data_IF_842033398538
#
_entry.id   IF_842033398538
#
_cell.length_a   1.000
_cell.length_b   1.000
_cell.length_c   1.000
_cell.angle_alpha   90.00
_cell.angle_beta   90.00
_cell.angle_gamma   90.00
#
_symmetry.space_group_name_H-M   'P 1'
#
loop_
_entity.id
_entity.type
_entity.pdbx_description
1 polymer ?
#
# COMPACT_ATOMS: atom_id res chain seq x y z
N UNK A 1 -25.28 23.18 -38.71
CA UNK A 1 -25.68 22.41 -39.61
C UNK A 1 -24.48 22.53 -41.09
N UNK A 2 -23.73 21.39 -40.43
CA UNK A 2 -22.62 21.11 -41.31
C UNK A 2 -22.06 19.72 -41.24
N UNK A 3 -22.49 19.30 -42.65
CA UNK A 3 -22.13 17.73 -42.91
C UNK A 3 -21.00 17.73 -43.49
N UNK A 4 -20.27 16.56 -43.22
CA UNK A 4 -19.45 15.66 -44.20
C UNK A 4 -19.02 14.49 -44.25
N UNK A 5 -18.15 13.84 -44.86
CA UNK A 5 -19.70 12.48 -45.54
C UNK A 5 -18.52 11.48 -44.90
N UNK A 6 -18.89 9.85 -45.28
CA UNK A 6 -19.03 8.52 -45.35
C UNK A 6 -17.56 8.70 -46.09
N UNK A 7 -16.05 8.38 -45.92
CA UNK A 7 -15.44 7.48 -46.99
C UNK A 7 -15.33 5.84 -46.81
N UNK A 8 -16.00 5.55 -47.51
CA UNK A 8 -15.55 3.66 -48.09
C UNK A 8 -14.40 2.83 -47.97
N UNK A 9 -14.50 2.48 -47.13
CA UNK A 9 -13.67 0.96 -47.04
C UNK A 9 -13.71 -0.29 -47.93
N UNK A 10 -12.92 -0.13 -48.72
CA UNK A 10 -13.06 -1.31 -50.01
C UNK A 10 -12.50 -2.53 -48.66
N UNK A 11 -13.53 -3.84 -48.94
CA UNK A 11 -12.96 -4.81 -48.82
C UNK A 11 -12.08 -5.78 -49.89
N UNK A 12 -10.87 -5.47 -49.60
CA UNK A 12 -10.02 -6.50 -50.14
C UNK A 12 -9.89 -8.56 -50.11
N UNK A 13 -10.93 -8.98 -50.76
CA UNK A 13 -10.88 -10.46 -51.02
C UNK A 13 -9.20 -11.37 -50.37
N UNK A 14 -9.46 -12.06 -49.68
CA UNK A 14 -8.33 -13.07 -49.30
C UNK A 14 -8.83 -14.01 -49.69
N UNK A 15 -7.73 -14.50 -51.05
CA UNK A 15 -7.97 -15.86 -51.62
C UNK A 15 -7.49 -17.22 -50.59
N UNK A 16 -8.25 -18.15 -50.29
CA UNK A 16 -7.82 -19.13 -49.36
C UNK A 16 -7.11 -20.15 -50.17
N UNK A 17 -5.71 -20.42 -49.89
CA UNK A 17 -5.52 -21.16 -50.99
C UNK A 17 -5.35 -21.97 -50.19
N UNK A 18 -6.06 -23.73 -50.76
CA UNK A 18 -6.17 -25.10 -50.44
C UNK A 18 -5.09 -25.70 -50.44
N UNK A 19 -3.97 -25.18 -49.03
CA UNK A 19 -2.87 -26.63 -49.43
C UNK A 19 -2.84 -27.82 -48.67
N UNK A 20 -2.85 -29.22 -49.41
CA UNK A 20 -3.38 -30.29 -49.28
C UNK A 20 -2.23 -30.68 -47.91
N UNK A 21 -3.02 -31.27 -46.75
CA UNK A 21 -2.56 -31.49 -45.37
C UNK A 21 -1.82 -33.47 -46.13
N UNK A 22 -0.56 -33.41 -46.11
CA UNK A 22 -0.20 -34.89 -46.08
C UNK A 22 -0.40 -35.43 -44.65
N UNK A 23 -0.72 -36.81 -44.83
CA UNK A 23 -1.04 -37.50 -43.08
C UNK A 23 0.24 -37.57 -42.12
N UNK A 24 0.13 -37.25 -41.01
CA UNK A 24 1.31 -36.81 -39.67
C UNK A 24 1.03 -38.62 -39.20
N UNK A 25 1.97 -39.38 -38.72
CA UNK A 25 1.74 -40.67 -38.49
C UNK A 25 1.30 -40.93 -37.60
N UNK A 26 0.38 -41.21 -36.68
CA UNK A 26 0.05 -41.30 -35.01
C UNK A 26 1.37 -41.93 -34.34
N UNK A 27 1.79 -41.42 -33.99
CA UNK A 27 2.96 -42.00 -32.91
C UNK A 27 2.30 -41.59 -31.87
N UNK A 28 2.27 -42.02 -31.00
CA UNK A 28 1.68 -42.74 -29.38
C UNK A 28 2.40 -42.10 -28.67
N UNK A 29 2.36 -41.36 -28.14
CA UNK A 29 2.89 -41.02 -26.81
C UNK A 29 1.87 -40.96 -25.08
N UNK A 30 1.34 -41.91 -25.39
CA UNK A 30 0.00 -42.26 -24.32
C UNK A 30 0.25 -42.21 -22.65
N UNK A 31 1.91 -42.22 -22.44
CA UNK A 31 2.42 -42.11 -21.67
C UNK A 31 3.31 -40.76 -21.06
N UNK A 32 2.96 -39.54 -22.29
CA UNK A 32 3.62 -38.17 -22.06
C UNK A 32 2.07 -37.64 -21.54
N UNK A 33 0.68 -37.63 -22.30
CA UNK A 33 -0.37 -37.44 -21.84
C UNK A 33 -1.05 -37.86 -20.14
N UNK A 34 -0.62 -39.10 -19.80
CA UNK A 34 -0.71 -39.52 -17.93
C UNK A 34 0.21 -39.04 -17.05
N UNK A 35 1.27 -38.47 -17.36
CA UNK A 35 2.00 -37.67 -16.92
C UNK A 35 1.77 -36.51 -16.34
N UNK A 36 1.53 -35.85 -17.88
CA UNK A 36 0.52 -34.02 -17.43
C UNK A 36 -0.50 -34.49 -16.98
N UNK A 37 -1.69 -35.19 -17.25
CA UNK A 37 -2.51 -35.40 -16.51
C UNK A 37 -2.46 -35.26 -14.56
N UNK A 38 -1.58 -36.19 -14.26
CA UNK A 38 -0.59 -36.50 -12.69
C UNK A 38 -0.28 -35.26 -12.65
N UNK A 39 0.60 -34.47 -13.49
CA UNK A 39 0.91 -33.22 -13.18
C UNK A 39 -0.14 -31.75 -12.85
N UNK A 40 -1.46 -32.18 -13.53
CA UNK A 40 -2.30 -31.40 -13.77
C UNK A 40 -3.20 -31.75 -12.38
N UNK A 41 -3.49 -32.64 -12.07
CA UNK A 41 -3.77 -33.02 -10.75
C UNK A 41 -3.22 -32.87 -9.80
N UNK A 42 -2.01 -33.02 -9.51
CA UNK A 42 -1.19 -32.54 -8.60
C UNK A 42 -1.08 -31.27 -8.38
N UNK A 43 -1.24 -30.31 -9.67
CA UNK A 43 -1.11 -29.27 -9.30
C UNK A 43 -2.86 -28.40 -8.41
N UNK A 44 -3.66 -29.26 -9.11
CA UNK A 44 -4.75 -28.78 -8.87
C UNK A 44 -5.21 -28.67 -7.44
N UNK A 45 -4.66 -30.01 -6.34
CA UNK A 45 -4.74 -30.75 -5.09
C UNK A 45 -3.47 -29.73 -4.74
N UNK A 46 -2.45 -28.92 -4.79
CA UNK A 46 -2.04 -27.86 -4.31
C UNK A 46 -2.99 -26.65 -4.67
N UNK A 47 -3.71 -26.63 -4.15
CA UNK A 47 -4.81 -25.32 -3.74
C UNK A 47 -4.28 -24.32 -3.93
N UNK A 48 -4.87 -23.36 -4.02
CA UNK A 48 -3.88 -21.35 -4.02
C UNK A 48 -3.72 -21.33 -2.50
N UNK A 49 -2.58 -21.56 -2.02
CA UNK A 49 -2.21 -20.97 -0.75
C UNK A 49 -3.05 -19.51 -0.71
N UNK A 50 -3.88 -19.54 0.02
CA UNK A 50 -4.84 -18.63 0.23
C UNK A 50 -4.42 -17.63 1.56
N UNK A 51 -3.86 -16.82 0.82
CA UNK A 51 -3.82 -15.22 1.62
C UNK A 51 -4.43 -15.37 3.22
N UNK A 52 -4.13 -15.44 4.09
CA UNK A 52 -4.84 -14.85 5.36
C UNK A 52 -4.89 -13.48 5.30
N UNK A 53 -6.10 -12.93 5.14
CA UNK A 53 -6.23 -11.55 5.30
C UNK A 53 -5.11 -10.71 6.48
N UNK A 54 -4.10 -10.55 6.15
CA UNK A 54 -2.94 -9.50 6.68
C UNK A 54 -3.20 -8.46 6.74
N UNK A 55 -3.98 -8.13 7.82
CA UNK A 55 -4.13 -6.68 8.57
C UNK A 55 -2.86 -5.94 8.51
N UNK A 56 -2.88 -5.07 8.03
CA UNK A 56 -1.85 -3.63 7.89
C UNK A 56 -2.19 -2.59 9.25
N UNK A 57 -1.27 -2.57 10.10
CA UNK A 57 -1.16 -1.58 11.19
C UNK A 57 0.12 -0.94 11.22
N UNK A 58 0.38 0.38 11.86
CA UNK A 58 1.42 0.64 12.22
C UNK A 58 2.66 -0.19 12.98
N UNK A 59 2.28 -1.11 13.70
CA UNK A 59 3.09 -1.86 14.09
C UNK A 59 3.80 -3.03 13.41
N UNK A 60 3.26 -3.13 11.71
CA UNK A 60 4.01 -4.33 10.82
C UNK A 60 3.86 -3.63 9.34
N UNK A 61 3.44 -2.23 9.00
CA UNK A 61 3.43 -2.18 7.74
C UNK A 61 4.98 -1.60 7.24
N UNK A 62 5.93 -1.04 8.62
CA UNK A 62 7.33 -0.57 8.55
C UNK A 62 7.70 -1.11 9.67
N UNK A 63 8.94 -1.29 9.71
CA UNK A 63 9.60 -1.37 10.87
C UNK A 63 10.50 -0.38 11.94
N UNK A 64 10.55 0.81 11.32
CA UNK A 64 10.62 2.13 11.75
C UNK A 64 10.07 3.13 12.10
N UNK A 65 8.69 2.73 12.09
CA UNK A 65 7.56 3.89 11.92
C UNK A 65 6.99 3.96 13.69
N UNK A 66 7.35 2.73 14.55
CA UNK A 66 6.35 2.92 15.65
C UNK A 66 6.76 4.57 16.84
N UNK A 67 7.80 4.96 16.56
CA UNK A 67 8.08 5.71 17.57
C UNK A 67 7.89 7.61 15.95
N UNK A 68 7.40 7.31 15.36
CA UNK A 68 6.88 8.46 14.60
C UNK A 68 5.73 9.15 14.56
N UNK A 69 5.47 10.29 14.13
CA UNK A 69 4.36 11.38 14.83
C UNK A 69 2.98 10.72 13.60
N UNK A 70 3.68 10.66 12.61
CA UNK A 70 3.05 10.09 11.32
C UNK A 70 2.79 8.85 11.59
N UNK A 71 2.78 7.58 11.85
CA UNK A 71 2.84 6.39 11.61
C UNK A 71 1.49 6.06 11.27
N UNK A 72 0.34 6.99 11.96
CA UNK A 72 -1.44 6.54 11.98
C UNK A 72 -1.23 7.19 10.13
N UNK A 73 -0.48 8.05 10.01
CA UNK A 73 -1.21 8.79 8.78
C UNK A 73 -0.23 8.42 7.19
N UNK A 74 0.91 7.56 7.38
CA UNK A 74 1.84 6.93 6.80
C UNK A 74 1.47 5.44 6.53
N UNK A 75 0.55 4.58 7.48
CA UNK A 75 -0.64 3.22 7.21
C UNK A 75 -1.94 3.78 6.38
N UNK A 76 -2.28 5.13 6.49
CA UNK A 76 -3.30 5.57 5.48
C UNK A 76 -2.83 5.36 4.28
N UNK A 77 -1.69 6.32 4.18
CA UNK A 77 -1.62 7.41 2.90
C UNK A 77 -0.80 5.86 1.98
N UNK A 78 0.05 4.61 2.54
CA UNK A 78 0.43 3.94 1.96
C UNK A 78 -0.88 2.86 1.39
N UNK A 79 -2.26 2.96 2.24
CA UNK A 79 -3.39 2.41 1.70
C UNK A 79 -3.85 2.74 0.63
N UNK A 80 -3.93 4.05 0.86
CA UNK A 80 -4.53 4.78 -0.53
C UNK A 80 -3.98 5.23 -1.79
N UNK A 81 -2.49 4.56 -1.78
CA UNK A 81 -1.08 4.48 -2.68
C UNK A 81 -1.21 5.51 -2.79
N UNK A 82 -1.13 6.84 -2.50
CA UNK A 82 -0.15 8.33 -1.82
C UNK A 82 1.22 7.58 -1.79
N UNK A 83 1.52 6.80 -1.02
CA UNK A 83 2.89 6.57 -0.34
C UNK A 83 3.01 5.13 -1.29
N UNK A 84 4.15 4.84 -2.01
CA UNK A 84 4.17 3.16 -3.26
C UNK A 84 4.75 2.98 -2.03
N UNK A 85 4.29 1.63 -1.59
CA UNK A 85 4.20 0.87 -0.75
C UNK A 85 5.04 -0.67 -1.54
N UNK A 86 6.49 -1.14 -1.03
CA UNK A 86 7.15 -2.03 -2.18
C UNK A 86 7.36 -3.15 -0.43
N UNK A 87 6.90 -4.13 -0.71
CA UNK A 87 7.05 -5.51 0.26
C UNK A 87 8.82 -5.47 0.29
N UNK A 88 9.66 -5.24 -1.07
CA UNK A 88 11.58 -5.46 -0.44
C UNK A 88 11.68 -4.41 0.14
N UNK A 89 11.24 -3.31 0.63
CA UNK A 89 11.68 -2.43 0.99
C UNK A 89 10.70 -2.34 2.59
N UNK A 90 11.47 -2.51 3.82
CA UNK A 90 10.53 -2.79 5.22
C UNK A 90 10.82 -1.30 6.27
N UNK A 91 11.53 -0.43 5.32
CA UNK A 91 12.04 0.67 6.33
C UNK A 91 11.22 2.25 5.54
N UNK A 92 10.46 2.68 6.24
CA UNK A 92 9.87 4.08 5.81
C UNK A 92 10.67 5.38 6.01
N UNK A 93 11.68 5.39 6.81
CA UNK A 93 12.31 6.10 7.25
C UNK A 93 11.77 7.65 7.48
N UNK A 94 11.22 7.49 8.29
CA UNK A 94 10.31 9.10 8.87
C UNK A 94 11.11 10.37 8.70
N UNK A 95 12.33 10.22 8.98
CA UNK A 95 13.20 11.74 9.93
C UNK A 95 14.13 11.76 8.39
N UNK A 96 14.64 10.90 7.48
CA UNK A 96 14.52 10.94 5.86
C UNK A 96 14.23 12.40 5.22
N UNK A 97 14.65 13.20 4.43
CA UNK A 97 14.26 14.48 3.83
C UNK A 97 13.69 13.49 2.55
N UNK A 98 13.01 13.98 1.86
CA UNK A 98 11.84 13.44 0.73
C UNK A 98 12.31 14.32 -0.71
N UNK A 99 12.85 13.52 -1.30
CA UNK A 99 13.35 14.22 -2.67
C UNK A 99 12.00 14.12 -3.49
N UNK A 100 12.74 15.48 -4.24
CA UNK A 100 11.80 15.71 -5.46
C UNK A 100 10.94 14.56 -6.56
N UNK A 101 12.15 13.41 -6.79
CA UNK A 101 12.21 12.35 -7.73
C UNK A 101 11.19 11.23 -6.96
N UNK A 102 11.19 11.40 -6.13
CA UNK A 102 10.39 10.40 -5.35
C UNK A 102 9.21 11.25 -5.09
N UNK A 103 9.05 12.06 -4.27
CA UNK A 103 7.95 12.55 -4.72
C UNK A 103 6.92 12.57 -6.02
N UNK A 104 7.48 12.84 -7.17
CA UNK A 104 7.53 12.79 -8.24
C UNK A 104 6.95 11.93 -8.55
N UNK A 105 7.65 10.13 -8.27
CA UNK A 105 7.16 9.20 -8.76
C UNK A 105 6.08 8.76 -7.58
N UNK A 106 5.58 9.40 -6.85
CA UNK A 106 4.29 9.16 -5.77
C UNK A 106 3.44 9.74 -6.53
N UNK A 107 3.31 10.43 -6.76
CA UNK A 107 2.46 11.55 -7.75
C UNK A 107 1.98 11.04 -9.06
N UNK A 108 2.92 10.43 -9.82
CA UNK A 108 2.73 9.67 -11.07
C UNK A 108 1.92 8.31 -10.80
N UNK A 109 2.46 7.73 -9.84
CA UNK A 109 1.02 6.55 -9.72
C UNK A 109 -0.13 6.99 -9.27
N UNK A 110 -0.05 7.29 -8.34
CA UNK A 110 -1.07 8.09 -7.50
C UNK A 110 -2.64 8.82 -8.61
N UNK A 111 -1.78 9.42 -9.35
CA UNK A 111 -2.42 10.16 -10.69
C UNK A 111 -2.52 9.42 -12.23
N UNK A 112 -2.68 7.69 -12.26
CA UNK A 112 -2.16 7.25 -12.84
C UNK A 112 -1.65 7.24 -13.97
N UNK A 113 -0.91 8.47 -14.06
CA UNK A 113 0.67 8.24 -14.79
C UNK A 113 1.54 7.43 -15.28
N UNK A 114 1.24 6.59 -13.84
CA UNK A 114 2.57 5.28 -14.01
C UNK A 114 1.74 4.10 -13.37
N UNK A 115 2.26 3.08 -13.37
CA UNK A 115 1.75 1.86 -12.97
C UNK A 115 2.79 1.59 -11.63
N UNK A 116 2.41 1.31 -10.05
CA UNK A 116 3.19 0.94 -8.67
C UNK A 116 4.11 0.17 -8.84
N UNK A 117 4.49 -0.86 -10.12
CA UNK A 117 5.27 -1.98 -10.31
C UNK A 117 6.48 -0.97 -11.36
N UNK A 118 6.03 0.03 -11.64
CA UNK A 118 7.22 1.06 -12.72
C UNK A 118 8.29 1.28 -11.68
N UNK A 119 9.57 1.86 -12.70
CA UNK A 119 10.98 1.87 -12.36
C UNK A 119 10.66 3.32 -11.18
N UNK A 120 10.92 3.78 -10.55
CA UNK A 120 10.95 5.16 -9.76
C UNK A 120 11.35 6.07 -10.41
N UNK A 121 12.38 5.83 -11.29
CA UNK A 121 13.00 7.33 -12.25
C UNK A 121 12.15 6.99 -13.63
N UNK A 122 11.36 6.04 -13.97
CA UNK A 122 10.71 5.76 -14.77
C UNK A 122 9.35 6.96 -14.82
N UNK A 123 8.49 6.54 -13.39
CA UNK A 123 7.48 7.08 -12.62
C UNK A 123 7.79 8.70 -12.44
N UNK A 124 8.93 9.11 -11.53
CA UNK A 124 9.41 10.67 -11.58
C UNK A 124 9.40 11.06 -12.75
N UNK A 125 9.75 11.00 -14.11
CA UNK A 125 10.12 11.57 -15.56
C UNK A 125 8.11 11.49 -15.77
N UNK A 126 7.87 10.60 -15.33
CA UNK A 126 6.15 10.43 -16.31
C UNK A 126 5.84 11.65 -15.39
N UNK A 127 5.72 11.69 -14.36
CA UNK A 127 5.08 13.31 -13.46
C UNK A 127 5.03 14.66 -13.85
N UNK A 128 6.90 14.94 -13.72
CA UNK A 128 7.75 15.69 -14.51
C UNK A 128 7.01 16.37 -15.90
N UNK A 129 6.56 15.16 -16.58
CA UNK A 129 6.40 15.51 -18.34
C UNK A 129 4.43 15.88 -18.05
N UNK A 130 4.06 15.65 -17.10
CA UNK A 130 2.38 15.46 -16.68
C UNK A 130 2.39 17.13 -15.74
N UNK A 131 3.69 17.43 -15.74
CA UNK A 131 3.60 18.89 -15.46
C UNK A 131 3.06 18.22 -13.73
N UNK A 132 3.21 17.50 -13.26
CA UNK A 132 3.33 17.33 -11.61
C UNK A 132 4.24 17.30 -10.48
N UNK A 133 5.49 17.82 -11.49
CA UNK A 133 6.57 18.43 -10.83
C UNK A 133 7.34 19.39 -11.40
N UNK A 134 8.09 20.39 -10.94
CA UNK A 134 8.53 21.58 -11.48
C UNK A 134 10.04 21.06 -11.82
N UNK A 135 10.87 20.05 -10.89
CA UNK A 135 12.03 19.61 -11.12
C UNK A 135 11.69 18.18 -10.15
N UNK A 136 13.03 17.42 -10.92
CA UNK A 136 13.15 16.20 -10.09
C UNK A 136 14.43 16.26 -8.96
N UNK A 137 15.18 17.08 -9.02
CA UNK A 137 16.50 17.46 -8.34
C UNK A 137 16.32 18.06 -7.10
N UNK A 138 17.02 18.02 -6.01
CA UNK A 138 16.96 18.41 -4.65
C UNK A 138 15.88 17.68 -3.83
N UNK A 139 15.23 18.09 -2.52
CA UNK A 139 14.43 17.74 -1.69
C UNK A 139 13.25 18.57 -1.98
N UNK A 140 12.02 17.57 -1.37
CA UNK A 140 10.91 18.28 -1.91
C UNK A 140 10.21 18.84 -0.86
N UNK A 141 9.13 20.12 -1.49
CA UNK A 141 8.68 21.62 -0.01
C UNK A 141 7.29 20.77 -0.04
N UNK A 142 6.84 21.66 0.47
CA UNK A 142 5.03 21.89 0.75
C UNK A 142 4.46 22.93 -0.74
N UNK A 143 5.44 23.19 -1.31
CA UNK A 143 4.81 23.83 -2.72
C UNK A 143 4.80 22.72 -3.92
N UNK A 144 5.51 21.79 -3.53
CA UNK A 144 5.77 21.03 -5.11
C UNK A 144 4.67 19.68 -4.08
N UNK A 145 4.58 19.15 -3.18
CA UNK A 145 2.97 18.83 -2.42
C UNK A 145 1.94 19.44 -2.62
N UNK A 146 1.98 20.62 -2.50
CA UNK A 146 0.90 21.06 -2.99
C UNK A 146 0.19 21.38 -4.76
N UNK A 147 1.32 21.08 -5.51
CA UNK A 147 1.44 21.05 -6.95
C UNK A 147 1.24 19.90 -7.17
N UNK A 148 1.60 18.77 -7.25
CA UNK A 148 2.18 17.21 -6.79
C UNK A 148 0.32 16.55 -6.42
N UNK A 149 -0.13 16.88 -5.74
CA UNK A 149 -1.38 16.62 -4.96
C UNK A 149 -2.61 17.45 -5.29
N UNK A 150 -2.38 18.44 -5.13
CA UNK A 150 -3.32 19.23 -5.15
C UNK A 150 -3.57 20.52 -5.76
N UNK A 151 -3.28 20.49 -6.67
CA UNK A 151 -2.71 21.27 -8.36
C UNK A 151 -2.38 22.72 -8.13
N UNK A 152 -1.66 22.71 -7.09
CA UNK A 152 -1.96 24.33 -6.37
C UNK A 152 -2.74 24.83 -5.56
N UNK A 153 -3.73 24.21 -5.33
CA UNK A 153 -4.99 24.61 -4.99
C UNK A 153 -4.95 25.00 -3.38
N UNK A 154 -4.45 24.36 -2.47
CA UNK A 154 -4.18 24.96 -0.84
C UNK A 154 -3.35 26.36 -0.84
N UNK A 155 -3.67 26.64 0.32
CA UNK A 155 -3.33 28.21 0.47
C UNK A 155 -1.93 27.81 1.58
N UNK A 156 -1.07 27.79 1.20
CA UNK A 156 0.31 27.31 2.16
C UNK A 156 0.44 29.18 3.09
N UNK A 157 0.03 28.56 4.31
CA UNK A 157 0.87 29.52 5.37
C UNK A 157 2.07 29.88 5.33
N UNK A 158 2.78 31.24 5.31
CA UNK A 158 4.32 31.58 5.47
C UNK A 158 4.90 30.59 7.09
N UNK A 159 4.44 30.59 7.75
CA UNK A 159 5.23 29.50 8.70
C UNK A 159 5.53 28.04 8.59
N UNK A 160 4.44 27.50 7.60
CA UNK A 160 4.38 26.08 7.16
C UNK A 160 6.12 26.16 6.68
N UNK A 161 6.36 27.27 6.20
CA UNK A 161 7.90 27.19 5.17
C UNK A 161 9.27 27.91 6.11
N UNK A 162 9.18 28.02 7.62
CA UNK A 162 9.83 28.41 8.60
C UNK A 162 10.21 27.44 9.44
N UNK A 163 9.56 26.72 9.96
CA UNK A 163 9.96 25.81 11.25
C UNK A 163 10.15 24.36 10.91
N UNK A 164 11.38 24.50 10.85
CA UNK A 164 12.38 22.88 10.99
C UNK A 164 12.61 23.06 12.58
N UNK A 165 11.42 22.60 13.99
CA UNK A 165 11.27 22.53 14.83
C UNK A 165 10.75 22.03 15.45
N UNK A 166 10.70 20.60 16.02
CA UNK A 166 9.87 20.34 17.00
C UNK A 166 10.24 21.41 18.62
N UNK A 167 8.71 21.66 18.59
CA UNK A 167 8.18 22.39 19.68
C UNK A 167 6.59 22.95 20.03
N UNK A 168 6.05 21.91 20.76
CA UNK A 168 5.53 22.38 21.96
C UNK A 168 5.46 24.04 22.42
N UNK A 169 4.18 24.62 22.28
CA UNK A 169 3.82 25.86 22.46
C UNK A 169 4.45 26.36 23.69
N UNK A 170 5.63 27.45 23.51
CA UNK A 170 5.80 28.27 24.82
C UNK A 170 5.70 29.59 23.93
N UNK A 171 4.37 30.48 24.72
CA UNK A 171 4.31 31.88 24.39
C UNK A 171 5.73 32.63 24.73
N UNK A 172 6.26 33.36 24.38
CA UNK A 172 7.20 34.29 24.59
C UNK A 172 7.12 35.68 23.75
N UNK A 173 7.12 36.70 24.69
CA UNK A 173 6.92 38.04 25.19
C UNK A 173 7.76 38.62 24.04
N UNK A 174 7.65 39.43 23.11
CA UNK A 174 8.25 40.67 22.78
C UNK A 174 9.19 41.25 23.88
N UNK A 175 9.98 41.53 23.05
CA UNK A 175 11.17 42.83 23.92
C UNK A 175 12.15 43.07 22.39
N UNK A 176 12.38 44.11 22.33
CA UNK A 176 12.82 45.22 21.21
C UNK A 176 14.38 45.19 21.46
N UNK A 177 14.94 45.57 19.90
CA UNK A 177 16.07 46.40 19.77
C UNK A 177 17.28 45.66 19.90
N UNK A 178 18.15 46.08 18.47
CA UNK A 178 19.12 46.73 18.12
C UNK A 178 19.56 46.23 16.47
N UNK A 179 19.79 47.06 15.90
CA UNK A 179 20.43 47.49 14.69
C UNK A 179 21.66 46.81 14.12
N UNK A 180 21.81 46.05 13.09
CA UNK A 180 23.18 45.99 12.63
C UNK A 180 23.02 45.86 11.11
N UNK A 181 23.84 47.14 10.98
CA UNK A 181 23.83 47.31 9.09
C UNK A 181 24.88 46.57 8.94
N UNK A 182 24.24 45.77 7.56
CA UNK A 182 25.33 44.79 6.85
C UNK A 182 25.01 45.21 5.23
N UNK A 183 25.80 45.48 4.23
CA UNK A 183 25.98 45.20 3.14
C UNK A 183 27.13 44.70 2.73
N UNK A 184 26.64 44.07 1.45
CA UNK A 184 27.39 42.72 0.20
C UNK A 184 27.09 41.68 0.72
N UNK A 185 26.91 40.94 -0.08
CA UNK A 185 26.51 39.25 -0.37
C UNK A 185 25.49 38.72 -1.22
N UNK A 186 24.54 39.98 -2.39
CA UNK A 186 22.99 39.44 -3.26
C UNK A 186 23.16 38.32 -3.82
N UNK A 187 22.92 36.89 -3.15
CA UNK A 187 22.37 35.72 -3.49
C UNK A 187 22.82 34.55 -2.19
N UNK A 188 22.09 34.07 -1.42
CA UNK A 188 20.99 33.61 -1.59
C UNK A 188 19.61 33.65 -0.80
N UNK A 189 18.70 35.39 -0.75
CA UNK A 189 17.79 34.25 0.71
C UNK A 189 16.43 33.83 -0.24
N UNK A 190 16.42 33.88 -1.30
CA UNK A 190 15.60 32.56 -1.80
C UNK A 190 16.00 31.18 -1.93
N UNK A 191 17.59 30.65 -1.89
CA UNK A 191 17.96 29.35 -1.21
C UNK A 191 17.61 29.36 -0.17
N UNK A 192 18.22 30.21 0.84
CA UNK A 192 18.00 29.89 1.84
C UNK A 192 16.28 29.37 2.81
N UNK A 193 15.35 30.58 1.92
CA UNK A 193 14.16 30.09 2.10
C UNK A 193 13.58 28.80 1.98
N UNK A 194 14.24 28.41 0.53
CA UNK A 194 14.09 27.11 -0.15
C UNK A 194 14.21 25.79 0.99
N UNK A 195 15.39 26.24 1.46
CA UNK A 195 15.60 25.32 2.31
C UNK A 195 14.87 24.99 3.74
N UNK A 196 14.19 26.13 4.44
CA UNK A 196 13.45 25.92 5.59
C UNK A 196 12.12 25.68 5.18
N UNK A 197 11.72 25.14 4.01
CA UNK A 197 10.27 24.86 3.59
C UNK A 197 10.93 23.26 2.99
N UNK A 198 11.72 22.60 2.83
CA UNK A 198 12.19 21.11 2.61
C UNK A 198 11.55 20.31 3.72
N UNK A 199 10.85 19.23 3.24
CA UNK A 199 9.89 18.32 4.37
C UNK A 199 11.03 16.78 4.34
N UNK A 200 11.18 16.51 5.46
CA UNK A 200 10.96 15.04 5.77
C UNK A 200 9.87 14.30 5.71
N UNK A 201 9.82 13.23 5.30
CA UNK A 201 8.93 12.04 4.67
C UNK A 201 7.71 11.66 5.88
N UNK A 202 8.24 11.85 6.92
CA UNK A 202 7.14 12.34 8.38
C UNK A 202 6.48 13.26 8.15
N UNK A 203 7.04 14.63 8.03
CA UNK A 203 6.47 16.02 7.45
C UNK A 203 5.25 15.99 6.26
N UNK A 204 5.77 14.69 5.13
CA UNK A 204 4.90 14.86 4.34
C UNK A 204 3.53 14.42 4.77
N UNK A 205 3.89 12.84 5.51
CA UNK A 205 2.31 11.89 5.71
C UNK A 205 1.60 12.79 6.30
N UNK A 206 2.25 13.81 7.43
CA UNK A 206 1.10 14.66 8.27
C UNK A 206 0.56 16.10 7.39
N UNK A 207 1.42 16.28 6.75
CA UNK A 207 1.01 17.04 5.87
C UNK A 207 -0.50 16.83 5.05
N UNK A 208 -0.36 15.38 4.10
CA UNK A 208 -1.45 14.94 3.51
C UNK A 208 -2.42 14.76 4.27
N UNK A 209 -2.28 14.09 5.78
CA UNK A 209 -3.01 13.83 6.61
C UNK A 209 -3.97 14.81 6.75
N UNK A 210 -3.56 15.79 7.17
CA UNK A 210 -4.17 16.88 7.12
C UNK A 210 -5.38 17.65 6.28
N UNK A 211 -4.78 17.62 4.89
CA UNK A 211 -5.49 18.15 4.13
C UNK A 211 -6.32 16.68 3.51
N UNK A 212 -6.04 15.76 3.76
CA UNK A 212 -6.57 14.57 2.35
C UNK A 212 -7.84 14.63 2.44
N UNK A 213 -8.73 15.60 3.03
CA UNK A 213 -10.02 15.40 2.66
C UNK A 213 -10.43 17.01 2.04
N UNK A 214 -9.55 17.94 2.03
CA UNK A 214 -9.63 18.56 0.98
C UNK A 214 -10.73 19.11 0.43
N UNK A 215 -11.95 19.79 -0.49
CA UNK A 215 -12.25 19.45 -1.45
C UNK A 215 -11.66 20.03 -2.86
N UNK A 216 -11.43 18.79 -3.71
CA UNK A 216 -10.09 20.14 -5.19
C UNK A 216 -11.50 19.82 -5.90
N UNK A 217 -10.71 20.05 -7.14
CA UNK A 217 -11.47 19.95 -8.26
C UNK A 217 -11.48 18.52 -8.68
N UNK A 218 -12.79 18.01 -8.71
CA UNK A 218 -12.34 15.98 -9.15
C UNK A 218 -12.70 15.57 -7.44
N UNK A 219 -12.62 15.83 -6.67
CA UNK A 219 -13.21 15.52 -5.72
C UNK A 219 -12.08 15.40 -4.68
N UNK A 220 -12.43 14.79 -3.04
CA UNK A 220 -10.79 14.64 -2.08
C UNK A 220 -9.98 13.44 -2.70
N UNK A 221 -9.11 13.85 -2.35
CA UNK A 221 -7.85 12.66 -2.49
C UNK A 221 -8.47 11.12 -2.69
N UNK A 222 -9.04 10.49 -1.37
CA UNK A 222 -9.63 9.10 -1.29
C UNK A 222 -10.65 8.76 -2.37
N UNK A 223 -11.46 10.10 -2.80
CA UNK A 223 -12.72 9.89 -4.18
C UNK A 223 -11.57 9.83 -5.48
N UNK A 224 -10.61 10.86 -5.29
CA UNK A 224 -9.71 10.58 -6.81
C UNK A 224 -9.00 9.32 -6.76
N UNK A 225 -8.53 8.50 -6.14
CA UNK A 225 -7.89 7.19 -5.66
C UNK A 225 -9.07 6.35 -6.15
N UNK A 226 -10.23 6.60 -6.30
CA UNK A 226 -11.64 5.73 -6.69
C UNK A 226 -12.12 5.11 -4.95
N UNK A 227 -11.80 5.51 -4.21
CA UNK A 227 -12.44 5.14 -3.03
C UNK A 227 -13.76 5.85 -2.35
N UNK A 228 -14.25 5.12 -1.92
CA UNK A 228 -15.95 5.69 -1.04
C UNK A 228 -15.85 6.00 -0.30
N UNK A 229 -16.38 6.60 0.63
CA UNK A 229 -16.49 6.56 2.46
C UNK A 229 -17.19 5.42 2.74
N UNK A 230 -17.10 4.93 3.93
CA UNK A 230 -17.33 3.32 4.17
C UNK A 230 -18.36 4.25 5.42
N UNK A 231 -18.35 2.46 6.57
CA UNK A 231 -19.44 3.04 7.73
C UNK A 231 -18.87 4.03 8.60
N UNK A 232 -19.31 4.39 9.76
CA UNK A 232 -18.65 4.42 10.80
C UNK A 232 -19.32 4.10 12.11
N UNK A 233 -19.17 3.72 13.28
CA UNK A 233 -19.82 3.41 14.33
C UNK A 233 -19.40 2.68 15.08
N UNK A 234 -19.79 1.59 15.76
CA UNK A 234 -19.46 0.30 16.84
C UNK A 234 -19.68 -0.73 15.90
N UNK A 235 -18.52 -1.56 16.16
CA UNK A 235 -18.48 -2.95 15.61
C UNK A 235 -19.00 -3.70 16.47
N UNK A 236 -20.25 -3.95 15.80
CA UNK A 236 -21.30 -5.10 16.76
C UNK A 236 -20.72 -6.90 16.50
N UNK A 237 -20.15 -6.91 15.15
CA UNK A 237 -19.96 -8.66 15.35
C UNK A 237 -18.24 -8.42 14.29
N UNK A 238 -17.63 -9.63 14.67
CA UNK A 238 -16.47 -9.92 13.54
C UNK A 238 -16.86 -11.23 13.32
N UNK A 239 -16.56 -11.51 12.50
CA UNK A 239 -16.39 -13.40 11.64
C UNK A 239 -15.69 -13.44 10.81
N UNK A 240 -15.21 -14.60 10.84
CA UNK A 240 -14.36 -15.23 9.73
C UNK A 240 -15.30 -16.45 8.54
N UNK A 241 -14.78 -16.00 7.51
CA UNK A 241 -15.54 -15.97 6.17
C UNK A 241 -14.76 -17.92 6.44
N UNK A 242 -15.48 -18.50 5.54
CA UNK A 242 -15.05 -20.02 5.10
C UNK A 242 -13.95 -19.85 4.27
N UNK A 243 -13.17 -19.07 3.21
CA UNK A 243 -12.11 -18.57 2.85
C UNK A 243 -10.60 -18.17 3.66
N UNK A 244 -11.00 -17.79 5.00
CA UNK A 244 -10.15 -17.13 6.12
C UNK A 244 -9.93 -15.35 5.53
N UNK A 245 -11.18 -14.80 4.89
CA UNK A 245 -11.47 -13.29 5.08
C UNK A 245 -12.20 -13.44 6.06
N UNK A 246 -11.90 -12.11 6.69
CA UNK A 246 -12.91 -11.12 7.63
C UNK A 246 -14.01 -10.68 7.18
N UNK A 247 -15.36 -10.45 8.11
CA UNK A 247 -16.13 -10.05 8.14
C UNK A 247 -16.66 -8.94 9.43
N UNK A 248 -16.65 -7.97 8.85
CA UNK A 248 -17.45 -7.06 10.17
C UNK A 248 -19.06 -6.36 10.25
N UNK A 249 -19.42 -6.42 11.27
CA UNK A 249 -20.96 -5.66 11.32
C UNK A 249 -20.77 -4.24 12.18
N UNK A 250 -21.25 -3.61 10.71
CA UNK A 250 -21.57 -2.05 11.59
C UNK A 250 -23.01 -1.44 11.56
N UNK A 251 -23.99 -0.83 12.20
CA UNK A 251 -24.93 -0.59 11.93
C UNK A 251 -25.99 -1.88 11.83
N UNK A 252 -25.62 -2.59 11.73
CA UNK A 252 -26.16 -4.03 11.25
C UNK A 252 -26.10 -4.59 10.15
N UNK A 253 -25.09 -3.43 9.16
CA UNK A 253 -25.09 -4.02 7.70
C UNK A 253 -23.33 -4.96 7.96
N UNK A 254 -22.79 -6.00 7.09
CA UNK A 254 -21.79 -6.89 7.01
C UNK A 254 -21.16 -6.36 5.86
N UNK A 255 -19.86 -5.64 6.10
CA UNK A 255 -19.05 -5.59 5.23
C UNK A 255 -17.69 -7.12 5.45
N UNK A 256 -17.38 -7.22 4.03
CA UNK A 256 -16.27 -8.13 3.99
C UNK A 256 -14.76 -6.94 4.35
N UNK A 257 -13.96 -7.66 4.80
CA UNK A 257 -12.84 -7.18 4.74
C UNK A 257 -11.25 -7.24 3.65
N UNK A 258 -11.16 -6.33 3.00
CA UNK A 258 -10.16 -6.61 2.00
C UNK A 258 -9.08 -7.44 2.22
N UNK A 259 -7.96 -8.03 1.70
CA UNK A 259 -6.97 -9.13 1.66
C UNK A 259 -5.75 -8.46 2.46
N UNK A 260 -5.48 -6.91 2.48
CA UNK A 260 -4.81 -6.25 3.39
C UNK A 260 -5.30 -4.87 3.44
N UNK A 261 -6.34 -5.28 4.59
CA UNK A 261 -6.90 -3.94 5.06
C UNK A 261 -5.65 -3.44 5.90
N UNK A 262 -5.62 -2.02 5.68
CA UNK A 262 -5.12 -0.74 6.56
C UNK A 262 -5.85 -0.40 7.76
N UNK A 263 -5.69 -0.69 8.97
CA UNK A 263 -5.89 -0.26 10.04
C UNK A 263 -5.37 0.55 11.54
N UNK A 264 -6.09 1.59 11.66
CA UNK A 264 -5.28 2.84 12.09
C UNK A 264 -5.81 2.85 13.56
N UNK A 265 -5.30 3.06 14.53
CA UNK A 265 -5.72 2.64 16.09
C UNK A 265 -5.69 1.58 16.55
N UNK A 266 -5.90 0.34 15.97
CA UNK A 266 -6.57 -0.88 16.58
C UNK A 266 -5.42 -2.22 16.29
N UNK A 267 -5.50 -3.26 16.63
CA UNK A 267 -5.04 -4.31 16.95
C UNK A 267 -4.67 -4.89 15.30
N UNK A 268 -3.65 -6.02 15.08
CA UNK A 268 -4.07 -6.22 14.20
C UNK A 268 -4.93 -7.51 13.95
N UNK A 269 -4.97 -8.08 14.61
CA UNK A 269 -6.40 -9.00 15.09
C UNK A 269 -7.83 -8.76 15.00
N UNK A 270 -8.35 -8.87 13.77
CA UNK A 270 -9.67 -8.57 13.75
C UNK A 270 -11.14 -8.82 14.97
N UNK A 271 -10.44 -9.90 15.59
CA UNK A 271 -11.65 -10.54 17.00
C UNK A 271 -11.55 -9.35 17.84
N UNK A 272 -10.11 -8.67 17.99
CA UNK A 272 -10.01 -7.44 19.03
C UNK A 272 -11.03 -6.41 18.63
N UNK A 273 -11.76 -6.42 17.75
CA UNK A 273 -12.16 -5.07 17.23
C UNK A 273 -13.63 -5.07 17.71
N UNK A 274 -14.17 -6.48 17.83
CA UNK A 274 -15.73 -5.94 18.63
C UNK A 274 -16.09 -5.15 19.69
N UNK A 275 -16.74 -4.15 19.63
CA UNK A 275 -17.35 -3.24 20.41
C UNK A 275 -16.16 -1.80 20.41
N UNK A 276 -15.42 -2.15 19.50
CA UNK A 276 -14.49 -0.61 19.07
C UNK A 276 -15.37 0.41 18.15
N UNK A 277 -15.35 1.08 18.30
CA UNK A 277 -15.75 2.74 17.50
C UNK A 277 -15.03 2.95 16.23
N UNK A 278 -15.12 2.92 14.91
CA UNK A 278 -14.52 3.19 13.67
C UNK A 278 -15.15 4.36 13.37
N UNK A 279 -14.56 5.40 13.81
CA UNK A 279 -14.66 6.87 13.66
C UNK A 279 -14.93 7.32 11.92
N UNK A 280 -13.68 6.76 11.32
CA UNK A 280 -13.88 6.52 9.88
C UNK A 280 -13.35 5.48 8.85
N UNK A 281 -13.98 5.04 7.78
CA UNK A 281 -13.87 4.26 7.27
C UNK A 281 -13.99 4.66 5.23
N UNK A 282 -13.13 3.84 4.76
CA UNK A 282 -12.99 3.71 3.06
C UNK A 282 -12.94 2.20 2.03
N UNK A 283 -14.28 2.38 1.28
CA UNK A 283 -14.70 1.47 0.85
C UNK A 283 -13.92 0.96 -0.63
N UNK A 284 -13.25 0.19 -1.34
CA UNK A 284 -13.13 -0.24 -2.47
C UNK A 284 -13.71 -1.17 -3.13
N UNK A 285 -13.63 -0.87 -4.97
CA UNK A 285 -13.75 -2.17 -5.50
C UNK A 285 -12.65 -3.50 -5.21
N UNK A 286 -13.53 -4.54 -5.00
CA UNK A 286 -13.00 -6.00 -4.76
C UNK A 286 -11.69 -6.03 -5.88
N UNK A 287 -10.35 -6.80 -5.86
CA UNK A 287 -10.10 -6.88 -6.52
C UNK A 287 -10.65 -8.15 -7.92
N UNK A 288 -10.84 -9.47 -6.95
CA UNK A 288 -11.52 -10.02 -7.92
C UNK A 288 -13.35 -10.16 -8.39
N UNK A 289 -13.61 -9.07 -7.85
CA UNK A 289 -15.33 -8.78 -8.08
C UNK A 289 -15.68 -7.42 -7.70
N UNK A 290 -15.06 -6.21 -9.20
CA UNK A 290 -15.26 -5.10 -9.24
C UNK A 290 -16.75 -4.79 -8.73
N UNK A 291 -17.75 -5.46 -8.60
CA UNK A 291 -19.02 -5.34 -8.05
C UNK A 291 -19.48 -4.96 -6.39
N UNK A 292 -18.23 -6.08 -5.87
CA UNK A 292 -18.17 -5.88 -4.37
C UNK A 292 -17.46 -4.78 -3.91
N UNK A 293 -18.03 -4.38 -2.93
CA UNK A 293 -17.51 -2.95 -2.12
C UNK A 293 -16.24 -3.57 -1.05
N UNK A 294 -15.56 -3.74 -0.48
CA UNK A 294 -14.86 -4.10 0.45
C UNK A 294 -14.07 -3.30 1.00
N UNK A 295 -14.19 -3.30 2.28
CA UNK A 295 -13.68 -2.16 3.48
C UNK A 295 -12.14 -2.28 3.36
N UNK A 296 -11.22 -1.21 3.02
CA UNK A 296 -9.63 -1.28 2.89
C UNK A 296 -9.34 -0.29 3.73
N UNK A 297 -9.49 0.30 4.12
CA UNK A 297 -9.43 1.41 5.15
C UNK A 297 -9.77 1.79 6.52
N UNK A 298 -9.53 1.42 7.74
CA UNK A 298 -10.25 1.56 8.64
C UNK A 298 -9.81 2.56 9.83
N UNK A 299 -10.16 3.31 10.40
CA UNK A 299 -9.29 4.33 11.45
C UNK A 299 -10.55 4.15 12.94
N UNK A 300 -10.10 3.48 13.74
CA UNK A 300 -10.78 3.48 14.88
C UNK A 300 -10.57 4.60 15.86
N UNK A 301 -9.26 5.83 15.52
CA UNK A 301 -9.34 7.06 16.38
C UNK A 301 -8.43 6.62 17.83
N UNK A 302 -7.44 7.70 18.28
CA UNK A 302 -6.61 7.45 18.90
C UNK A 302 -7.35 6.75 20.44
N UNK A 303 -8.38 6.86 20.73
CA UNK A 303 -9.48 6.70 21.95
C UNK A 303 -9.12 5.17 22.39
N UNK A 304 -10.06 4.46 20.88
CA UNK A 304 -10.24 3.24 20.96
C UNK A 304 -8.92 2.85 21.22
N UNK A 305 -7.51 2.42 20.90
CA UNK A 305 -6.61 1.76 21.38
C UNK A 305 -6.14 1.98 22.62
N UNK A 306 -6.79 3.65 23.53
CA UNK A 306 -5.81 3.03 24.72
C UNK A 306 -6.81 2.71 25.81
N UNK A 307 -7.90 1.59 25.43
CA UNK A 307 -8.85 0.54 26.37
C UNK A 307 -7.69 -0.62 26.25
N UNK A 308 -6.84 -0.78 25.41
CA UNK A 308 -6.35 -2.08 25.24
C UNK A 308 -4.90 -2.19 26.47
N UNK A 309 -4.52 -1.01 26.55
CA UNK A 309 -3.25 -0.94 27.09
C UNK A 309 -3.59 -0.99 28.62
N UNK A 310 -4.90 -0.39 29.22
CA UNK A 310 -4.98 -0.63 30.10
C UNK A 310 -5.93 -1.98 30.95
N UNK A 311 -6.40 -2.67 29.97
CA UNK A 311 -7.15 -3.86 30.09
C UNK A 311 -6.47 -4.80 30.23
N UNK A 312 -4.60 -4.82 29.18
CA UNK A 312 -3.74 -5.97 29.34
C UNK A 312 -2.98 -5.62 30.66
N UNK A 313 -2.96 -4.57 31.53
CA UNK A 313 -1.98 -4.01 32.70
C UNK A 313 -2.61 -4.67 33.95
N UNK A 314 -4.08 -4.22 33.62
CA UNK A 314 -5.07 -5.01 34.89
C UNK A 314 -5.22 -6.61 35.35
N UNK A 315 -4.02 -7.12 34.43
CA UNK A 315 -4.46 -8.68 34.13
C UNK A 315 -3.60 -9.20 34.86
N UNK A 316 -2.32 -9.10 35.19
CA UNK A 316 -1.03 -9.95 35.86
C UNK A 316 -0.29 -9.26 37.19
N UNK A 317 -0.98 -9.84 37.95
CA UNK A 317 -0.02 -10.48 39.55
C UNK A 317 -0.89 -11.12 39.71
N UNK A 318 -0.43 -12.75 39.44
CA UNK A 318 1.01 -12.90 40.47
C UNK A 318 2.50 -13.32 39.85
N UNK A 319 3.37 -13.00 40.45
CA UNK A 319 4.55 -13.86 41.21
C UNK A 319 5.19 -15.04 40.57
N UNK A 320 5.64 -15.71 39.52
CA UNK A 320 6.12 -16.29 39.66
C UNK A 320 7.99 -16.24 38.81
N UNK A 321 8.70 -16.89 39.68
CA UNK A 321 10.09 -16.94 38.85
C UNK A 321 10.24 -18.51 38.51
N UNK A 322 10.73 -18.25 37.68
CA UNK A 322 11.88 -19.02 37.13
C UNK A 322 12.37 -19.44 36.15
N UNK A 323 13.65 -19.22 35.38
CA UNK A 323 14.44 -19.91 34.25
C UNK A 323 14.10 -20.58 33.22
N UNK A 324 13.43 -21.19 31.96
CA UNK A 324 13.96 -21.95 30.71
C UNK A 324 14.02 -21.06 29.15
N UNK A 325 15.28 -21.39 29.25
CA UNK A 325 15.49 -21.27 27.15
C UNK A 325 14.49 -22.49 26.49
N UNK A 326 14.62 -22.16 25.19
CA UNK A 326 14.67 -22.92 24.08
C UNK A 326 13.11 -23.23 23.41
N UNK A 327 12.67 -23.12 22.64
CA UNK A 327 12.67 -23.53 21.40
C UNK A 327 11.90 -23.13 20.47
N UNK A 328 12.75 -22.95 19.27
CA UNK A 328 12.76 -22.51 17.84
C UNK A 328 11.99 -23.61 17.27
N UNK A 329 10.39 -24.22 17.43
CA UNK A 329 10.15 -25.15 16.77
C UNK A 329 9.29 -25.09 15.34
N UNK A 330 10.82 -25.26 14.47
CA UNK A 330 10.71 -25.70 12.87
C UNK A 330 9.83 -27.07 13.37
N UNK A 331 8.39 -27.10 12.50
CA UNK A 331 7.56 -28.03 12.72
C UNK A 331 8.36 -29.54 12.01
N UNK A 332 8.78 -30.97 12.64
CA UNK A 332 9.05 -31.45 11.94
C UNK A 332 8.35 -32.12 10.62
N UNK A 333 7.09 -31.74 11.06
CA UNK A 333 6.17 -31.84 9.77
C UNK A 333 6.27 -31.44 8.09
N UNK A 334 7.13 -30.68 7.59
CA UNK A 334 7.42 -30.30 6.43
C UNK A 334 8.99 -31.07 6.29
N UNK A 335 9.72 -31.37 7.37
CA UNK A 335 10.88 -32.46 6.54
C UNK A 335 10.39 -33.61 6.51
N UNK A 336 9.36 -34.18 6.84
CA UNK A 336 8.87 -35.40 6.26
C UNK A 336 7.96 -35.32 4.99
N UNK A 337 7.44 -34.54 5.02
CA UNK A 337 6.93 -34.34 3.74
C UNK A 337 7.61 -33.55 2.42
N UNK A 338 8.76 -33.03 2.39
CA UNK A 338 9.96 -32.83 1.72
C UNK A 338 10.42 -34.47 1.40
N UNK A 339 11.23 -34.83 2.17
CA UNK A 339 11.89 -36.21 1.99
C UNK A 339 10.84 -37.32 0.77
N UNK A 340 10.06 -37.35 1.20
CA UNK A 340 8.90 -38.50 0.79
C UNK A 340 8.62 -37.77 -0.96
N UNK A 341 8.30 -36.43 -1.11
CA UNK A 341 8.47 -36.41 -2.38
C UNK A 341 9.78 -36.54 -3.35
N UNK A 342 10.80 -36.00 -2.32
CA UNK A 342 11.95 -36.32 -2.78
C UNK A 342 12.46 -37.41 -3.63
N UNK A 343 11.97 -38.53 -2.56
CA UNK A 343 11.80 -40.26 -2.36
C UNK A 343 11.28 -40.88 -3.78
N UNK A 344 9.84 -39.87 -4.20
CA UNK A 344 9.18 -40.56 -5.63
C UNK A 344 9.51 -39.95 -5.98
N UNK A 345 10.25 -38.67 -6.73
CA UNK A 345 10.75 -38.50 -7.74
C UNK A 345 12.11 -38.92 -8.36
N UNK A 346 12.90 -39.45 -6.78
CA UNK A 346 14.16 -40.29 -7.20
C UNK A 346 13.55 -41.95 -7.84
N UNK A 347 12.52 -42.36 -7.48
CA UNK A 347 11.98 -43.57 -7.61
C UNK A 347 11.27 -43.25 -9.18
N UNK A 348 10.80 -42.59 -9.39
CA UNK A 348 10.35 -42.57 -10.97
C UNK A 348 11.69 -41.85 -11.62
N UNK A 349 12.41 -41.30 -11.35
CA UNK A 349 13.40 -41.21 -11.97
C UNK A 349 14.25 -42.08 -12.53
N UNK A 350 14.81 -43.21 -11.61
CA UNK A 350 15.45 -44.82 -11.42
C UNK A 350 14.58 -44.99 -12.34
N UNK A 351 12.98 -45.49 -12.36
CA UNK A 351 12.03 -46.22 -13.28
C UNK A 351 12.61 -45.73 -14.73
N UNK A 352 12.38 -44.38 -15.00
CA UNK A 352 12.84 -44.19 -16.39
C UNK A 352 13.99 -44.66 -17.15
N UNK A 353 15.15 -44.14 -16.31
CA UNK A 353 16.44 -44.70 -16.24
C UNK A 353 16.86 -46.06 -16.86
N UNK A 354 16.10 -47.19 -15.97
CA UNK A 354 15.79 -48.70 -16.09
C UNK A 354 14.94 -49.32 -17.83
N UNK A 355 14.02 -48.35 -18.24
CA UNK A 355 13.47 -48.24 -19.53
C UNK A 355 14.56 -48.30 -20.42
N UNK A 356 15.13 -47.47 -20.37
CA UNK A 356 16.10 -47.08 -21.66
C UNK A 356 17.33 -47.77 -21.89
N UNK A 357 17.62 -48.84 -21.09
CA UNK A 357 18.51 -49.77 -21.17
C UNK A 357 17.83 -51.52 -21.13
#
# INVERSE_FOLDING_TARGET
MASNPFSSIRLSSIRRSSGQLSPQPASSRPRLRALLSLLFAAAALLGPLRAEAHVMTSANVYTDISLSAAKEEIVLLTGMNIIVYSHDDTLFRPQEKLSRSELAAWAAVFSGRAAAGDAPEQAAQAALSAGLAQSLDGNATYEDVNLAFFGGALALDAAQGTEGGNGFGTTTTTDNETAYDTTSGTAPAAAAAAASNELTREQFALFMGEHLLEPLPGGTLPEQAGYLTGPAGVVGKVSEDKQGGYRIEIAGETYRLYEHPRVLSAAADPAQWKGLTLQRSWLKPDAMDAQELVLHLLDFGAESGAQEATASAAADVPAQAEASSDSSGVSLSWLVLGAAALLLLLALAARLRRRRT
#
